data_IF_366068444780
#
_entry.id   IF_366068444780
#
_cell.length_a   1.000
_cell.length_b   1.000
_cell.length_c   1.000
_cell.angle_alpha   90.00
_cell.angle_beta   90.00
_cell.angle_gamma   90.00
#
_symmetry.space_group_name_H-M   'P 1'
#
loop_
_entity.id
_entity.type
_entity.pdbx_description
1 polymer ?
#
# COMPACT_ATOMS: atom_id res chain seq x y z
N UNK A 1 -38.23 -35.25 26.40
CA UNK A 1 -37.25 -35.78 25.17
C UNK A 1 -37.54 -34.77 23.76
N UNK A 2 -38.46 -34.26 23.60
CA UNK A 2 -39.06 -33.11 22.80
C UNK A 2 -37.78 -31.48 23.11
N UNK A 3 -37.47 -31.10 24.57
CA UNK A 3 -36.77 -30.30 24.86
C UNK A 3 -34.93 -30.38 24.65
N UNK A 4 -34.68 -31.60 24.67
CA UNK A 4 -33.25 -32.17 24.51
C UNK A 4 -33.33 -31.89 23.14
N UNK A 5 -33.58 -32.28 22.16
CA UNK A 5 -33.51 -31.72 20.73
C UNK A 5 -33.80 -30.49 20.00
N UNK A 6 -34.34 -29.49 21.31
CA UNK A 6 -34.13 -28.53 20.68
C UNK A 6 -33.12 -27.75 21.10
N UNK A 7 -32.56 -27.76 22.16
CA UNK A 7 -31.48 -27.35 22.16
C UNK A 7 -30.02 -27.91 21.69
N UNK A 8 -30.18 -29.32 21.07
CA UNK A 8 -29.23 -29.25 20.16
C UNK A 8 -29.22 -28.79 18.83
N UNK A 9 -30.85 -28.58 18.09
CA UNK A 9 -30.28 -27.95 16.96
C UNK A 9 -29.95 -26.21 17.31
N UNK A 10 -30.10 -25.68 17.85
CA UNK A 10 -29.77 -24.25 18.45
C UNK A 10 -28.06 -24.37 18.63
N UNK A 11 -27.23 -25.12 18.94
CA UNK A 11 -26.07 -25.28 19.04
C UNK A 11 -25.17 -25.43 17.73
N UNK A 12 -26.12 -26.15 17.06
CA UNK A 12 -25.59 -26.76 15.45
C UNK A 12 -25.51 -25.14 14.71
N UNK A 13 -26.45 -24.27 15.21
CA UNK A 13 -26.59 -22.73 14.48
C UNK A 13 -25.56 -22.16 14.35
N UNK A 14 -25.02 -21.96 15.77
CA UNK A 14 -24.15 -20.88 16.22
C UNK A 14 -23.11 -21.12 15.57
N UNK A 15 -22.81 -22.52 15.27
CA UNK A 15 -21.47 -22.69 15.02
C UNK A 15 -20.84 -22.65 13.30
N UNK A 16 -22.47 -22.29 12.60
CA UNK A 16 -22.03 -22.23 11.04
C UNK A 16 -21.90 -20.67 10.96
N UNK A 17 -22.32 -19.84 11.61
CA UNK A 17 -22.03 -18.34 11.71
C UNK A 17 -20.37 -18.21 11.64
N UNK A 18 -19.81 -18.95 12.72
CA UNK A 18 -18.36 -18.66 12.91
C UNK A 18 -17.63 -19.35 11.58
N UNK A 19 -17.87 -20.13 11.05
CA UNK A 19 -17.29 -20.17 9.54
C UNK A 19 -17.68 -19.41 8.33
N UNK A 20 -18.53 -18.47 8.31
CA UNK A 20 -18.45 -17.99 7.58
C UNK A 20 -17.48 -16.36 7.34
N UNK A 21 -16.77 -16.18 8.68
CA UNK A 21 -16.52 -14.84 8.99
C UNK A 21 -14.59 -15.42 8.52
N UNK A 22 -14.08 -16.28 8.33
CA UNK A 22 -13.22 -16.67 8.54
C UNK A 22 -12.46 -17.14 6.84
N UNK A 23 -13.54 -17.70 6.20
CA UNK A 23 -12.80 -18.89 4.84
C UNK A 23 -12.91 -17.46 3.71
N UNK A 24 -11.47 -17.66 3.47
CA UNK A 24 -11.71 -16.74 2.01
C UNK A 24 -10.77 -15.55 1.56
N UNK A 25 -10.09 -15.19 2.90
CA UNK A 25 -9.20 -13.69 3.27
C UNK A 25 -8.08 -14.09 2.27
N UNK A 26 -8.15 -13.19 1.26
CA UNK A 26 -7.23 -12.95 0.51
C UNK A 26 -5.77 -12.49 2.06
N UNK A 27 -4.41 -13.54 1.86
CA UNK A 27 -3.42 -13.23 3.01
C UNK A 27 -2.29 -11.92 2.27
N UNK A 28 -3.54 -10.52 1.23
CA UNK A 28 -2.98 -9.53 1.55
C UNK A 28 -2.46 -8.81 2.43
N UNK A 29 -0.85 -8.66 2.65
CA UNK A 29 -0.38 -7.18 3.64
C UNK A 29 -1.85 -6.21 3.71
N UNK A 30 -1.97 -5.50 4.62
CA UNK A 30 -2.70 -4.44 4.87
C UNK A 30 -1.84 -3.10 5.26
N UNK A 31 -1.60 -2.36 3.82
CA UNK A 31 -0.74 -1.24 3.98
C UNK A 31 -1.68 0.36 4.40
N UNK A 32 -3.49 -0.29 4.36
CA UNK A 32 -3.98 1.02 4.28
C UNK A 32 -3.61 1.48 6.33
N UNK A 33 -3.52 2.93 5.62
CA UNK A 33 -2.83 4.04 7.19
C UNK A 33 -2.58 5.24 6.47
N UNK A 34 -1.39 5.68 7.24
CA UNK A 34 -0.42 7.47 7.29
C UNK A 34 0.38 6.72 7.28
N UNK A 35 1.70 7.25 6.26
CA UNK A 35 2.69 7.58 6.41
C UNK A 35 3.17 8.47 5.96
N UNK A 36 4.46 8.22 7.18
CA UNK A 36 5.24 9.70 6.91
C UNK A 36 6.36 9.20 6.51
N UNK A 37 6.62 10.39 4.76
CA UNK A 37 8.38 10.18 3.93
C UNK A 37 9.07 11.03 4.78
N UNK A 38 9.95 11.05 4.49
CA UNK A 38 11.47 11.18 4.41
C UNK A 38 12.37 11.71 3.09
N UNK A 39 13.03 12.82 3.74
CA UNK A 39 13.17 13.64 2.09
C UNK A 39 14.03 12.37 1.08
N UNK A 40 13.50 12.15 0.05
CA UNK A 40 13.98 11.44 -0.97
C UNK A 40 14.94 12.28 -1.80
N UNK A 41 16.05 11.46 -1.91
CA UNK A 41 17.53 11.91 -2.61
C UNK A 41 17.31 11.31 -4.24
N UNK A 42 17.97 12.25 -4.68
CA UNK A 42 18.10 11.54 -6.27
C UNK A 42 19.11 10.47 -6.16
N UNK A 43 18.87 9.53 -6.63
CA UNK A 43 19.44 8.13 -6.78
C UNK A 43 20.01 8.27 -7.82
N UNK A 44 19.35 8.33 -9.32
CA UNK A 44 19.25 7.92 -10.93
C UNK A 44 18.51 8.82 -11.43
N UNK A 45 19.70 10.35 -12.75
CA UNK A 45 18.91 10.73 -13.78
C UNK A 45 19.63 10.95 -14.56
N UNK A 46 18.27 10.72 -15.86
CA UNK A 46 19.36 10.06 -17.12
C UNK A 46 18.77 11.18 -18.07
N UNK A 47 18.44 12.68 -17.28
CA UNK A 47 17.42 13.92 -18.07
C UNK A 47 18.89 14.63 -18.15
N UNK A 48 19.93 15.02 -17.55
CA UNK A 48 20.94 15.81 -18.14
C UNK A 48 20.99 16.83 -17.68
N UNK A 49 19.83 17.12 -16.46
CA UNK A 49 19.85 18.28 -15.84
C UNK A 49 19.67 18.24 -14.03
N UNK A 50 19.81 19.35 -13.50
CA UNK A 50 20.19 18.90 -12.13
C UNK A 50 18.55 18.77 -11.48
N UNK A 51 17.85 17.94 -10.92
CA UNK A 51 17.30 17.65 -10.07
C UNK A 51 17.04 17.65 -9.08
N UNK A 52 16.42 18.51 -8.08
CA UNK A 52 16.31 18.72 -6.89
C UNK A 52 15.65 17.14 -5.68
N UNK A 53 15.60 17.50 -4.54
CA UNK A 53 15.14 15.97 -3.58
C UNK A 53 13.83 16.46 -3.63
N UNK A 54 13.26 15.77 -3.49
CA UNK A 54 11.69 15.88 -3.11
C UNK A 54 12.00 15.72 -1.49
N UNK A 55 11.15 16.80 -0.68
CA UNK A 55 11.24 17.07 0.51
C UNK A 55 10.23 16.20 1.43
N UNK A 56 10.72 15.64 2.52
CA UNK A 56 10.04 15.08 3.81
C UNK A 56 8.31 15.31 3.66
N UNK A 57 7.41 14.39 3.55
CA UNK A 57 5.95 14.75 3.21
C UNK A 57 5.18 13.81 4.07
N UNK A 58 3.66 13.78 4.06
CA UNK A 58 3.06 12.79 4.27
C UNK A 58 2.11 12.37 3.49
N UNK A 59 1.44 11.18 3.23
CA UNK A 59 0.88 10.37 2.62
C UNK A 59 -0.55 9.58 3.36
N UNK A 60 -1.72 9.48 2.62
CA UNK A 60 -2.15 8.28 2.96
C UNK A 60 -2.60 6.65 2.48
N UNK A 61 -2.84 5.46 2.52
CA UNK A 61 -2.83 4.74 1.89
C UNK A 61 -4.44 4.18 2.04
N UNK A 62 -5.71 4.17 1.05
CA UNK A 62 -7.10 3.22 1.37
C UNK A 62 -6.49 2.38 0.61
N UNK A 63 -6.95 0.94 1.03
CA UNK A 63 -6.76 -0.85 0.72
C UNK A 63 -7.98 -1.66 0.33
N UNK A 64 -8.58 -1.66 -1.01
CA UNK A 64 -9.65 -2.63 -0.82
C UNK A 64 -8.77 -4.14 -1.37
N UNK A 65 -8.69 -5.17 -0.32
CA UNK A 65 -8.45 -6.10 -1.39
C UNK A 65 -6.90 -5.96 -1.73
N UNK A 66 -6.35 -6.29 -2.82
CA UNK A 66 -4.97 -5.72 -3.61
C UNK A 66 -4.88 -4.41 -4.13
N UNK A 67 -6.17 -3.37 -4.13
CA UNK A 67 -6.24 -2.03 -4.67
C UNK A 67 -5.52 -1.37 -3.68
N UNK A 68 -4.69 -0.54 -4.50
CA UNK A 68 -4.38 0.47 -3.34
C UNK A 68 -4.77 2.10 -3.81
N UNK A 69 -4.92 3.15 -3.29
CA UNK A 69 -4.78 4.21 -3.49
C UNK A 69 -3.75 5.17 -2.47
N UNK A 70 -2.71 6.13 -3.11
CA UNK A 70 -1.91 6.85 -2.13
C UNK A 70 -2.15 8.09 -2.63
N UNK A 71 -2.77 9.02 -1.32
CA UNK A 71 -3.29 10.01 -1.46
C UNK A 71 -2.30 11.36 -0.74
N UNK A 72 -1.58 12.02 -1.54
CA UNK A 72 -0.72 13.11 -0.51
C UNK A 72 -1.13 14.22 -1.35
N UNK A 73 -0.80 15.89 -0.56
CA UNK A 73 -0.83 17.13 -1.31
C UNK A 73 -0.61 17.24 -2.64
N UNK A 74 0.39 16.79 -3.07
CA UNK A 74 0.23 16.81 -4.49
C UNK A 74 -1.00 16.21 -5.85
N UNK A 75 -1.34 15.18 -5.12
CA UNK A 75 -2.39 14.17 -5.88
C UNK A 75 -2.27 13.04 -5.58
N UNK A 76 -3.02 12.36 -6.40
CA UNK A 76 -3.15 10.84 -5.86
C UNK A 76 -2.37 9.76 -7.23
N UNK A 77 -2.01 8.71 -6.20
CA UNK A 77 -1.61 7.65 -7.08
C UNK A 77 -2.61 5.78 -6.98
N UNK A 78 -2.97 5.17 -8.14
CA UNK A 78 -3.51 4.32 -8.04
C UNK A 78 -2.70 2.82 -8.41
N UNK A 79 -3.03 1.87 -7.54
CA UNK A 79 -2.11 0.70 -7.74
C UNK A 79 -2.29 -0.37 -7.02
N UNK A 80 -1.12 -1.59 -7.18
CA UNK A 80 -1.78 -2.89 -6.30
C UNK A 80 -0.80 -3.27 -5.15
N UNK A 81 -1.11 -3.65 -4.13
CA UNK A 81 -0.05 -4.89 -3.34
C UNK A 81 1.03 -5.75 -4.33
N UNK A 82 1.77 -5.66 -4.14
CA UNK A 82 2.90 -6.24 -4.76
C UNK A 82 2.88 -8.23 -4.72
N UNK A 83 3.02 -8.51 -5.53
CA UNK A 83 2.33 -9.94 -6.06
C UNK A 83 3.00 -11.18 -4.18
N UNK A 84 4.34 -10.78 -4.19
CA UNK A 84 5.18 -11.35 -3.08
C UNK A 84 4.69 -10.68 -1.43
N UNK A 85 3.28 -9.27 -1.66
CA UNK A 85 3.02 -9.13 -0.17
C UNK A 85 3.24 -7.87 0.69
N UNK A 86 4.96 -7.75 -0.04
CA UNK A 86 6.21 -7.39 0.28
C UNK A 86 6.49 -6.08 0.82
N UNK A 87 5.04 -5.23 -0.43
CA UNK A 87 4.85 -4.00 -0.84
C UNK A 87 4.27 -3.52 -1.23
N UNK A 88 3.78 -2.32 -1.93
CA UNK A 88 2.81 -2.20 -2.97
C UNK A 88 3.91 -0.75 -3.81
N UNK A 89 2.50 -0.84 -5.08
CA UNK A 89 3.27 -0.22 -6.21
C UNK A 89 2.26 0.80 -6.99
N UNK A 90 1.92 2.04 -6.71
CA UNK A 90 0.98 2.59 -6.99
C UNK A 90 1.62 3.62 -8.10
N UNK A 91 0.80 4.30 -9.04
CA UNK A 91 1.08 5.27 -10.54
C UNK A 91 0.22 6.84 -10.91
N UNK A 92 0.66 7.58 -11.19
CA UNK A 92 0.02 8.54 -11.43
C UNK A 92 0.60 9.02 -12.72
N UNK A 93 0.42 10.01 -13.63
CA UNK A 93 0.73 10.61 -14.77
C UNK A 93 0.40 12.06 -14.56
N UNK A 94 1.29 12.41 -15.30
CA UNK A 94 1.18 14.21 -15.48
C UNK A 94 2.65 14.59 -15.87
N UNK A 95 2.51 15.80 -16.77
CA UNK A 95 3.22 16.16 -17.13
C UNK A 95 4.41 15.66 -18.39
N UNK A 96 3.36 15.01 -19.08
CA UNK A 96 3.98 13.86 -19.93
C UNK A 96 4.93 12.99 -19.22
N UNK A 97 5.04 12.69 -18.32
CA UNK A 97 5.77 11.90 -17.55
C UNK A 97 4.83 10.50 -16.91
N UNK A 98 5.16 9.23 -16.66
CA UNK A 98 4.60 8.07 -15.89
C UNK A 98 5.23 8.72 -14.47
N UNK A 99 4.60 8.38 -13.28
CA UNK A 99 5.12 8.56 -11.69
C UNK A 99 4.93 7.18 -11.36
N UNK A 100 5.72 6.55 -10.55
CA UNK A 100 5.82 5.52 -9.90
C UNK A 100 5.89 5.72 -8.55
N UNK A 101 5.29 5.32 -7.83
CA UNK A 101 5.99 5.23 -6.27
C UNK A 101 5.53 3.84 -5.76
N UNK A 102 6.84 3.35 -5.05
CA UNK A 102 7.26 1.99 -4.37
C UNK A 102 7.24 2.24 -3.12
N UNK A 103 6.53 1.65 -1.93
CA UNK A 103 7.04 1.27 -0.64
C UNK A 103 6.92 -0.02 -0.64
N UNK A 104 8.52 -0.50 0.37
CA UNK A 104 8.62 -2.00 0.39
C UNK A 104 9.22 -2.12 1.75
N UNK A 105 8.08 -3.28 2.07
CA UNK A 105 8.58 -3.15 3.77
C UNK A 105 9.78 -3.60 4.45
N UNK A 106 10.89 -2.92 5.62
CA UNK A 106 12.06 -2.87 5.66
C UNK A 106 12.23 -3.82 7.43
N UNK A 107 10.69 -4.20 7.92
CA UNK A 107 10.72 -4.42 8.60
C UNK A 107 9.70 -3.71 9.99
N UNK A 108 8.61 -4.34 10.58
CA UNK A 108 7.50 -3.80 11.51
C UNK A 108 6.65 -2.10 10.15
N UNK A 109 7.26 -1.40 11.46
CA UNK A 109 6.18 0.09 10.38
C UNK A 109 6.82 0.84 9.55
N UNK A 110 8.46 0.39 9.07
CA UNK A 110 9.59 1.18 8.05
C UNK A 110 9.40 0.68 6.45
N UNK A 111 9.62 1.14 6.36
CA UNK A 111 9.58 1.33 4.11
C UNK A 111 10.77 1.69 3.76
N UNK A 112 11.03 0.98 2.72
CA UNK A 112 12.03 1.65 1.39
C UNK A 112 11.13 2.50 0.76
N UNK A 113 11.29 3.67 0.09
CA UNK A 113 10.64 4.48 -0.31
C UNK A 113 11.19 4.95 -1.84
N UNK A 114 10.23 4.28 -2.91
CA UNK A 114 11.47 4.85 -4.06
C UNK A 114 10.30 5.73 -4.59
N UNK A 115 10.87 6.81 -5.79
CA UNK A 115 9.70 7.28 -6.42
C UNK A 115 10.37 7.55 -8.21
N UNK A 116 9.84 7.24 -8.88
CA UNK A 116 10.14 6.95 -10.51
C UNK A 116 9.33 8.15 -11.50
N UNK A 117 10.04 8.92 -11.82
CA UNK A 117 9.53 9.83 -13.12
C UNK A 117 9.95 9.87 -14.47
N UNK A 118 9.33 8.57 -14.99
CA UNK A 118 9.88 7.91 -16.76
C UNK A 118 9.00 8.66 -17.88
N UNK A 119 9.68 9.80 -18.25
CA UNK A 119 9.11 10.03 -19.97
C UNK A 119 10.31 9.93 -21.17
N UNK A 120 10.70 10.84 -21.61
CA UNK A 120 11.89 11.54 -22.57
C UNK A 120 13.20 10.79 -21.96
N UNK A 121 13.28 11.27 -20.06
CA UNK A 121 14.27 10.41 -19.94
C UNK A 121 13.58 10.13 -18.62
N UNK A 122 14.70 9.56 -17.42
CA UNK A 122 14.06 8.65 -16.15
C UNK A 122 14.89 9.53 -15.43
N UNK A 123 13.91 9.54 -13.85
CA UNK A 123 14.24 10.36 -12.60
C UNK A 123 14.21 9.48 -11.77
N UNK A 124 15.04 8.85 -10.54
CA UNK A 124 14.43 7.84 -9.24
C UNK A 124 15.30 8.68 -8.35
N UNK A 125 14.33 8.57 -7.26
CA UNK A 125 14.29 9.36 -5.98
C UNK A 125 14.53 8.06 -5.26
N UNK A 126 15.22 7.60 -3.80
CA UNK A 126 15.12 7.15 -2.70
C UNK A 126 15.00 7.79 -1.64
N UNK A 127 14.24 7.08 -0.09
CA UNK A 127 14.21 7.38 0.40
C UNK A 127 13.48 6.55 1.85
N UNK A 128 13.04 6.75 2.35
CA UNK A 128 12.67 5.67 3.51
C UNK A 128 10.61 6.53 4.10
N UNK A 129 10.07 5.27 4.76
CA UNK A 129 8.51 5.97 5.12
C UNK A 129 8.19 4.77 6.42
N UNK A 130 7.78 5.83 7.40
CA UNK A 130 7.53 5.06 8.25
C UNK A 130 5.76 5.32 8.39
N UNK A 131 5.01 4.19 8.35
CA UNK A 131 3.53 3.71 9.03
C UNK A 131 3.56 4.59 10.16
N UNK A 132 2.29 5.40 10.73
CA UNK A 132 2.15 6.04 11.89
C UNK A 132 1.13 5.83 12.15
N UNK A 133 -0.48 5.13 11.38
CA UNK A 133 -1.14 4.89 11.71
C UNK A 133 -2.05 3.93 10.78
#
# INVERSE_FOLDING_TARGET
>A
MLQKMRVLLLVCIASVLAACGGGGGDDTSNFAGTYQLSTAVVSSNTCGTSVANIPASQGGVTQNGRNITWVESSGSYTGSVDTDNGGFTAITSGSGALITLSLRSTGGNSYAAKLTASGACTIVWTGTAVKTS
#
